data_IF_917143360244
#
_entry.id   IF_917143360244
#
_cell.length_a   1.000
_cell.length_b   1.000
_cell.length_c   1.000
_cell.angle_alpha   90.00
_cell.angle_beta   90.00
_cell.angle_gamma   90.00
#
_symmetry.space_group_name_H-M   'P 1'
#
loop_
_entity.id
_entity.type
_entity.pdbx_description
1 polymer ?
#
# COMPACT_ATOMS: atom_id res chain seq x y z
N UNK A 1 5.08 7.05 -8.12
CA UNK A 1 4.28 6.18 -6.72
C UNK A 1 3.84 7.55 -6.13
N UNK A 2 2.69 7.12 -5.12
CA UNK A 2 1.59 7.82 -5.24
C UNK A 2 1.84 8.04 -3.56
N UNK A 3 2.44 6.87 -3.16
CA UNK A 3 2.11 6.72 -0.92
C UNK A 3 3.98 7.15 -0.91
N UNK A 4 4.21 7.91 0.32
CA UNK A 4 4.75 7.95 1.28
C UNK A 4 4.87 6.83 2.47
N UNK A 5 5.84 5.74 1.94
CA UNK A 5 5.64 4.75 3.49
C UNK A 5 6.70 5.19 3.98
N UNK A 6 6.55 4.49 5.16
CA UNK A 6 7.76 4.58 6.57
C UNK A 6 7.62 3.32 7.54
N UNK A 7 8.80 2.54 7.97
CA UNK A 7 9.10 2.07 8.62
C UNK A 7 9.79 2.03 9.28
N UNK A 8 9.54 1.67 10.91
CA UNK A 8 10.57 2.39 12.07
C UNK A 8 10.83 0.90 12.99
N UNK A 9 11.85 1.17 12.99
CA UNK A 9 11.87 -0.29 13.97
C UNK A 9 12.68 0.71 15.23
N UNK A 10 12.37 -0.51 16.24
CA UNK A 10 12.59 0.48 17.42
C UNK A 10 12.32 -0.65 18.88
N UNK A 11 13.56 -0.77 20.03
CA UNK A 11 13.36 -1.26 21.34
C UNK A 11 11.85 -0.78 21.18
N UNK A 12 11.30 -2.18 22.62
CA UNK A 12 10.34 -1.92 23.24
C UNK A 12 10.11 -0.74 23.98
N UNK A 13 11.41 -0.08 24.85
CA UNK A 13 11.54 1.03 25.41
C UNK A 13 11.45 2.45 24.84
N UNK A 14 11.02 2.61 23.47
CA UNK A 14 10.84 3.00 22.74
C UNK A 14 12.05 3.69 21.92
N UNK A 15 12.91 3.38 22.18
CA UNK A 15 14.44 4.06 21.39
C UNK A 15 14.44 3.53 19.94
N UNK A 16 14.43 4.35 18.81
CA UNK A 16 14.87 4.76 17.82
C UNK A 16 15.82 3.58 17.62
N UNK A 17 16.11 2.26 16.72
CA UNK A 17 16.75 1.21 15.75
C UNK A 17 17.39 1.87 14.71
N UNK A 18 16.32 1.91 13.66
CA UNK A 18 16.19 2.13 12.39
C UNK A 18 14.82 2.84 11.64
N UNK A 19 15.28 3.77 10.83
CA UNK A 19 14.38 4.15 9.93
C UNK A 19 14.35 4.28 8.25
N UNK A 20 13.30 3.91 7.56
CA UNK A 20 13.19 3.31 6.29
C UNK A 20 12.00 4.04 6.05
N UNK A 21 12.12 5.23 4.68
CA UNK A 21 11.33 5.93 4.30
C UNK A 21 11.68 5.55 2.45
N UNK A 22 10.57 5.60 2.03
CA UNK A 22 10.74 5.43 0.62
C UNK A 22 8.92 6.00 -0.53
N UNK A 23 9.02 6.40 -1.24
CA UNK A 23 8.06 6.67 -2.16
C UNK A 23 7.35 4.85 -2.80
N UNK A 24 6.32 4.95 -2.83
CA UNK A 24 5.86 3.16 -3.44
C UNK A 24 4.74 3.05 -3.81
N UNK A 25 4.32 2.26 -4.26
CA UNK A 25 2.75 1.73 -5.00
C UNK A 25 1.92 1.87 -3.99
N UNK A 26 0.39 1.55 -4.20
CA UNK A 26 -0.75 0.86 -3.39
C UNK A 26 -0.24 -0.43 -2.55
N UNK A 27 -0.01 -1.10 -3.19
CA UNK A 27 0.19 -2.49 -2.85
C UNK A 27 1.10 -3.12 -1.87
N UNK A 28 1.86 -1.79 -1.52
CA UNK A 28 3.02 -2.04 -0.61
C UNK A 28 2.72 -1.12 0.70
N UNK A 29 1.13 -0.23 0.92
CA UNK A 29 0.46 0.47 1.96
C UNK A 29 -0.71 -0.56 2.10
N UNK A 30 -0.80 -1.78 1.47
CA UNK A 30 -1.81 -2.30 2.60
C UNK A 30 -1.63 -3.10 3.77
N UNK A 31 0.05 -3.06 3.82
CA UNK A 31 0.03 -3.74 5.20
C UNK A 31 0.87 -2.55 5.97
N UNK A 32 0.15 -2.04 6.61
CA UNK A 32 0.45 -0.94 7.72
C UNK A 32 -0.04 -1.84 9.14
N UNK A 33 0.71 -1.29 10.02
CA UNK A 33 0.06 -1.45 11.57
C UNK A 33 1.85 -1.77 12.36
N UNK A 34 1.90 -2.41 13.31
CA UNK A 34 3.11 -2.65 14.77
C UNK A 34 2.93 -3.71 14.54
N UNK A 35 4.35 -4.59 14.44
CA UNK A 35 5.02 -5.79 14.97
C UNK A 35 5.29 -5.92 15.83
N UNK A 36 5.42 -6.92 17.02
CA UNK A 36 6.70 -6.85 18.19
C UNK A 36 7.34 -8.35 17.51
N UNK A 37 8.56 -8.40 17.25
CA UNK A 37 9.38 -9.24 17.29
C UNK A 37 10.15 -9.72 18.48
N UNK A 38 9.07 -10.69 19.58
CA UNK A 38 8.92 -11.10 20.68
C UNK A 38 10.49 -11.85 20.75
N UNK A 39 11.70 -12.24 19.97
CA UNK A 39 12.66 -13.18 19.94
C UNK A 39 14.22 -12.00 20.36
N UNK A 40 13.96 -10.42 19.43
CA UNK A 40 14.61 -9.40 19.54
C UNK A 40 14.57 -8.71 20.66
N UNK A 41 13.20 -8.42 21.12
CA UNK A 41 12.71 -7.07 21.93
C UNK A 41 12.97 -5.51 21.21
N UNK A 42 12.47 -5.78 19.57
CA UNK A 42 12.33 -4.91 19.19
C UNK A 42 11.00 -5.10 18.50
N UNK A 43 10.40 -3.79 18.39
CA UNK A 43 8.96 -3.49 17.53
C UNK A 43 9.23 -2.65 16.63
N UNK A 44 8.70 -2.93 15.10
CA UNK A 44 8.41 -2.47 13.87
C UNK A 44 6.78 -2.06 13.57
N UNK A 45 7.33 -0.26 13.04
CA UNK A 45 5.87 -0.11 13.27
C UNK A 45 6.09 0.45 11.43
N UNK A 46 4.83 0.70 10.82
CA UNK A 46 4.79 0.49 9.33
C UNK A 46 3.59 1.36 9.07
N UNK A 47 4.04 2.88 8.47
CA UNK A 47 2.57 3.45 8.04
C UNK A 47 2.86 4.21 6.77
N UNK A 48 1.92 4.77 5.85
CA UNK A 48 1.71 4.84 4.59
C UNK A 48 0.67 6.31 4.63
N UNK A 49 0.99 7.40 3.67
CA UNK A 49 0.39 8.73 3.77
C UNK A 49 0.93 9.36 2.30
N UNK A 50 -0.57 9.56 2.06
CA UNK A 50 -0.76 10.15 0.88
C UNK A 50 -0.71 11.70 1.11
N UNK A 51 0.24 12.74 -0.23
CA UNK A 51 0.57 13.71 -0.10
C UNK A 51 2.25 14.36 -0.31
N UNK A 52 2.57 15.23 -0.40
CA UNK A 52 3.89 15.78 -0.20
C UNK A 52 4.72 16.05 0.96
N UNK A 53 5.78 15.39 1.48
CA UNK A 53 6.64 15.11 2.25
C UNK A 53 5.12 15.10 3.41
N UNK A 54 4.38 14.26 3.49
CA UNK A 54 3.47 13.74 4.38
C UNK A 54 3.97 12.51 5.73
N UNK A 55 5.40 12.01 5.34
CA UNK A 55 5.92 10.99 6.11
C UNK A 55 6.88 11.90 6.98
N UNK A 56 6.94 12.59 7.80
CA UNK A 56 7.60 13.37 8.58
C UNK A 56 7.71 12.61 9.65
N UNK A 57 6.64 12.75 10.10
CA UNK A 57 6.66 11.97 11.56
C UNK A 57 6.72 10.26 11.15
N UNK A 58 7.05 9.51 12.74
CA UNK A 58 7.55 8.11 12.47
C UNK A 58 6.43 7.71 13.33
N UNK A 59 5.97 6.47 12.82
CA UNK A 59 4.90 5.71 13.64
C UNK A 59 5.69 4.90 14.55
N UNK A 60 5.18 5.06 15.89
CA UNK A 60 5.71 4.28 17.03
C UNK A 60 4.84 3.90 17.86
N UNK A 61 2.91 3.59 17.33
CA UNK A 61 1.82 2.85 17.78
C UNK A 61 0.84 2.39 17.05
N UNK A 62 0.40 1.23 16.80
CA UNK A 62 -0.92 0.68 16.67
C UNK A 62 -1.67 2.06 15.51
N UNK A 63 -2.20 3.15 16.67
CA UNK A 63 -2.65 4.34 16.15
C UNK A 63 -2.17 4.87 15.10
N UNK A 64 -0.40 5.25 15.06
CA UNK A 64 0.03 5.98 14.24
C UNK A 64 0.27 5.15 13.05
N UNK A 65 0.38 4.04 13.46
CA UNK A 65 1.34 2.82 12.13
C UNK A 65 -0.36 2.62 11.05
N UNK A 66 -0.60 3.65 10.39
CA UNK A 66 -1.96 3.79 9.44
C UNK A 66 -1.58 4.16 8.32
N UNK A 67 -2.66 3.56 7.51
CA UNK A 67 -2.56 4.10 5.76
C UNK A 67 -3.82 5.15 5.26
N UNK A 68 -3.12 6.72 6.21
CA UNK A 68 -3.85 7.52 5.81
C UNK A 68 -3.94 8.07 4.34
N UNK A 69 -5.45 7.79 3.39
CA UNK A 69 -5.30 8.41 2.32
C UNK A 69 -5.97 9.25 2.40
N UNK A 70 -6.35 10.06 1.10
CA UNK A 70 -7.19 11.29 0.75
C UNK A 70 -8.16 10.59 -0.30
N UNK A 71 -7.64 10.13 -1.17
CA UNK A 71 -8.29 9.12 -2.09
C UNK A 71 -8.90 8.24 -2.02
N UNK A 72 -10.28 7.54 -2.74
CA UNK A 72 -10.21 6.35 -2.90
C UNK A 72 -9.45 5.45 -3.25
N UNK A 73 -9.28 3.89 -2.19
CA UNK A 73 -7.71 3.24 -2.42
C UNK A 73 -8.90 2.40 -3.44
N UNK A 74 -10.11 2.25 -4.00
CA UNK A 74 -11.20 1.74 -4.78
C UNK A 74 -11.22 1.93 -6.26
N UNK A 75 -10.03 2.47 -6.86
CA UNK A 75 -9.85 2.29 -8.29
C UNK A 75 -9.63 1.52 -8.86
N UNK A 76 -10.70 0.99 -9.10
CA UNK A 76 -10.46 -0.38 -10.12
C UNK A 76 -10.22 0.65 -11.33
N UNK A 77 -9.02 0.21 -11.82
CA UNK A 77 -8.79 0.53 -13.32
C UNK A 77 -9.67 -0.85 -13.97
N UNK A 78 -11.00 -1.52 -13.47
CA UNK A 78 -11.81 -1.83 -14.65
C UNK A 78 -11.54 -1.26 -16.15
N UNK A 79 -10.64 -1.71 -16.56
CA UNK A 79 -10.25 -1.72 -18.10
C UNK A 79 -11.44 -2.04 -18.91
N UNK A 80 -12.46 -1.24 -19.33
CA UNK A 80 -13.32 -1.98 -20.02
C UNK A 80 -12.82 -2.64 -21.36
N UNK A 81 -11.27 -2.76 -21.98
CA UNK A 81 -10.78 -3.01 -22.78
C UNK A 81 -10.81 -4.23 -22.78
N UNK A 82 -10.54 -5.17 -21.70
CA UNK A 82 -10.70 -6.23 -21.61
C UNK A 82 -12.06 -7.08 -22.29
N UNK A 83 -13.07 -6.32 -21.62
CA UNK A 83 -14.53 -6.87 -21.64
C UNK A 83 -15.01 -7.09 -23.33
N UNK A 84 -14.51 -5.77 -23.84
CA UNK A 84 -14.84 -5.17 -24.95
C UNK A 84 -14.39 -5.82 -26.18
N UNK A 85 -13.51 -6.23 -26.01
CA UNK A 85 -11.92 -7.38 -26.83
C UNK A 85 -12.91 -8.08 -26.93
N UNK A 86 -13.26 -9.16 -25.59
CA UNK A 86 -13.50 -10.92 -26.04
C UNK A 86 -14.81 -11.49 -26.63
N UNK A 87 -15.70 -9.47 -26.02
CA UNK A 87 -16.99 -9.91 -26.76
C UNK A 87 -16.90 -9.63 -28.17
N UNK A 88 -15.76 -8.81 -29.16
CA UNK A 88 -15.38 -8.69 -30.18
C UNK A 88 -15.39 -9.70 -31.15
N UNK A 89 -14.23 -10.51 -30.19
CA UNK A 89 -13.44 -11.69 -31.40
C UNK A 89 -14.81 -12.82 -31.11
N UNK A 90 -15.19 -12.96 -30.35
CA UNK A 90 -16.42 -13.71 -30.10
C UNK A 90 -17.88 -13.79 -31.14
N UNK A 91 -18.12 -12.54 -31.61
CA UNK A 91 -19.18 -12.22 -32.33
C UNK A 91 -18.40 -12.55 -33.97
N UNK A 92 -17.11 -11.86 -34.30
CA UNK A 92 -16.28 -11.99 -35.51
C UNK A 92 -16.44 -14.32 -35.85
N UNK A 93 -16.18 -14.61 -35.05
CA UNK A 93 -16.31 -16.04 -34.93
C UNK A 93 -17.62 -16.73 -35.12
N UNK A 94 -18.73 -16.24 -34.89
CA UNK A 94 -19.95 -16.65 -35.11
C UNK A 94 -20.30 -15.71 -36.49
N UNK A 95 -20.25 -14.71 -37.03
CA UNK A 95 -20.29 -14.17 -37.96
C UNK A 95 -19.99 -14.85 -39.15
N UNK A 96 -18.63 -15.76 -39.19
CA UNK A 96 -17.81 -16.53 -40.10
C UNK A 96 -18.76 -18.04 -40.16
N UNK A 97 -19.07 -18.42 -39.28
CA UNK A 97 -19.76 -19.90 -39.40
C UNK A 97 -20.82 -19.64 -39.63
N UNK A 98 -21.83 -18.14 -39.84
CA UNK A 98 -23.50 -18.37 -40.32
C UNK A 98 -23.21 -18.34 -41.83
#
# INVERSE_FOLDING_TARGET
TRYCYTQHTMEVTGNSISVTKRCVPLEECLSTGCRDSEHEGHKVCTSCCEGNICNLPLPRNETDATFATTSPINQTNGHPCCMSVIVSCLWLWLGLML
#
